data_IF_714309572775
#
_entry.id   IF_714309572775
#
_cell.length_a   1.000
_cell.length_b   1.000
_cell.length_c   1.000
_cell.angle_alpha   90.00
_cell.angle_beta   90.00
_cell.angle_gamma   90.00
#
_symmetry.space_group_name_H-M   'P 1'
#
loop_
_entity.id
_entity.type
_entity.pdbx_description
1 polymer ?
#
# COMPACT_ATOMS: atom_id res chain seq x y z
N UNK A 1 45.44 36.10 40.88
CA UNK A 1 44.89 37.60 39.81
C UNK A 1 44.41 37.11 38.61
N UNK A 2 43.57 36.94 38.50
CA UNK A 2 42.35 36.26 37.50
C UNK A 2 41.64 37.24 36.58
N UNK A 3 42.42 37.76 35.48
CA UNK A 3 42.17 38.96 34.59
C UNK A 3 42.63 38.27 33.09
N UNK A 4 41.06 37.51 32.38
CA UNK A 4 41.10 37.89 30.91
C UNK A 4 42.10 38.06 29.79
N UNK A 5 42.14 37.05 29.04
CA UNK A 5 42.21 36.70 27.27
C UNK A 5 40.81 36.23 27.28
N UNK A 6 40.11 37.18 26.68
CA UNK A 6 38.87 37.08 26.01
C UNK A 6 39.19 37.53 24.56
N UNK A 7 38.70 36.37 23.77
CA UNK A 7 38.43 36.28 22.19
C UNK A 7 38.12 35.10 21.42
N UNK A 8 36.80 34.30 21.36
CA UNK A 8 36.16 33.94 20.59
C UNK A 8 37.17 33.22 19.47
N UNK A 9 37.50 31.92 19.51
CA UNK A 9 37.16 30.83 19.22
C UNK A 9 35.99 29.54 19.23
N UNK A 10 34.93 29.98 19.35
CA UNK A 10 33.76 29.63 19.60
C UNK A 10 32.72 29.16 18.57
N UNK A 11 34.27 29.41 17.32
CA UNK A 11 33.18 29.07 16.12
C UNK A 11 33.73 28.76 15.03
N UNK A 12 34.66 27.31 15.14
CA UNK A 12 34.94 26.29 14.14
C UNK A 12 34.68 24.71 14.23
N UNK A 13 33.62 24.33 14.90
CA UNK A 13 33.36 23.19 14.79
C UNK A 13 32.35 22.70 14.57
N UNK A 14 31.31 23.26 13.62
CA UNK A 14 30.27 23.51 13.26
C UNK A 14 29.83 22.61 11.53
N UNK A 15 30.70 22.00 11.17
CA UNK A 15 30.83 21.48 10.08
C UNK A 15 31.46 19.97 9.99
N UNK A 16 30.48 19.30 9.67
CA UNK A 16 30.10 17.83 9.09
C UNK A 16 28.71 17.09 9.49
N UNK A 17 27.30 18.12 9.47
CA UNK A 17 26.20 17.09 9.23
C UNK A 17 26.70 16.56 7.76
N UNK A 18 27.13 15.33 8.21
CA UNK A 18 26.68 14.04 6.86
C UNK A 18 25.51 14.11 6.54
N UNK A 19 25.35 15.33 5.80
CA UNK A 19 24.03 14.55 4.67
C UNK A 19 24.29 12.87 4.03
N UNK A 20 23.97 11.87 4.38
CA UNK A 20 23.73 11.12 3.92
C UNK A 20 22.80 10.99 3.57
N UNK A 21 22.86 11.43 1.91
CA UNK A 21 21.80 11.41 0.91
C UNK A 21 21.84 9.25 0.72
N UNK A 22 20.99 9.09 1.30
CA UNK A 22 21.40 7.44 1.09
C UNK A 22 20.72 7.44 -0.39
N UNK A 23 21.43 7.96 -1.26
CA UNK A 23 20.76 7.31 -2.55
C UNK A 23 20.41 5.96 -2.92
N UNK A 24 19.67 5.36 -2.55
CA UNK A 24 19.13 4.23 -2.78
C UNK A 24 18.92 4.17 -4.32
N UNK A 25 19.85 3.06 -4.79
CA UNK A 25 19.72 2.78 -6.71
C UNK A 25 18.62 2.40 -6.76
N UNK A 26 18.13 3.15 -7.79
CA UNK A 26 16.30 2.62 -8.21
C UNK A 26 16.21 1.30 -8.43
N UNK A 27 17.15 0.46 -8.75
CA UNK A 27 17.09 -1.14 -9.11
C UNK A 27 17.27 -1.60 -7.45
N UNK A 28 17.76 -1.51 -6.56
CA UNK A 28 17.01 -2.08 -5.40
C UNK A 28 15.98 -1.94 -4.76
N UNK A 29 15.58 -0.87 -4.62
CA UNK A 29 14.12 -0.49 -4.08
C UNK A 29 13.46 -1.35 -4.83
N UNK A 30 13.13 -1.45 -6.23
CA UNK A 30 12.64 -1.92 -7.08
C UNK A 30 12.35 -3.58 -6.66
N UNK A 31 13.27 -4.39 -6.70
CA UNK A 31 13.60 -5.71 -6.17
C UNK A 31 13.21 -5.81 -4.54
N UNK A 32 13.34 -5.41 -3.90
CA UNK A 32 12.77 -5.08 -2.62
C UNK A 32 11.11 -5.03 -2.85
N UNK A 33 11.03 -4.30 -3.62
CA UNK A 33 9.22 -4.30 -3.66
C UNK A 33 8.45 -5.16 -4.32
N UNK A 34 9.14 -6.08 -5.66
CA UNK A 34 8.82 -7.02 -6.07
C UNK A 34 8.81 -8.20 -5.12
N UNK A 35 9.73 -8.29 -4.17
CA UNK A 35 9.33 -9.39 -3.18
C UNK A 35 8.64 -8.98 -1.98
N UNK A 36 8.61 -7.83 -1.76
CA UNK A 36 7.01 -7.78 -1.22
C UNK A 36 5.81 -7.75 -1.40
N UNK A 37 5.79 -7.81 -2.75
CA UNK A 37 3.87 -8.21 -3.28
C UNK A 37 4.41 -9.61 -3.59
N UNK A 38 5.73 -10.23 -4.07
CA UNK A 38 5.52 -11.66 -3.87
C UNK A 38 5.29 -12.50 -2.19
N UNK A 39 5.99 -11.84 -1.13
CA UNK A 39 5.43 -11.89 0.14
C UNK A 39 3.70 -11.77 0.15
N UNK A 40 3.47 -10.62 -0.08
CA UNK A 40 1.78 -10.49 -0.16
C UNK A 40 0.74 -11.72 -0.89
N UNK A 41 1.48 -12.23 -2.21
CA UNK A 41 0.57 -13.10 -2.79
C UNK A 41 0.66 -14.64 -1.62
N UNK A 42 1.81 -15.25 -1.10
CA UNK A 42 2.42 -16.26 -0.78
C UNK A 42 1.29 -16.14 1.14
N UNK A 43 1.04 -15.17 1.35
CA UNK A 43 0.51 -14.61 2.84
C UNK A 43 -1.06 -15.76 2.39
N UNK A 44 -1.40 -16.47 4.02
CA UNK A 44 -2.17 -16.64 4.16
C UNK A 44 -3.47 -15.43 4.23
N UNK A 45 -4.15 -15.39 3.55
CA UNK A 45 -5.24 -14.08 3.37
C UNK A 45 -6.68 -14.83 4.34
N UNK A 46 -7.38 -13.43 5.25
CA UNK A 46 -8.01 -13.86 5.35
C UNK A 46 -8.20 -14.81 6.62
N UNK A 47 -7.41 -14.84 7.68
CA UNK A 47 -7.65 -16.20 8.37
C UNK A 47 -7.01 -15.30 9.69
N UNK A 48 -7.35 -15.64 11.22
CA UNK A 48 -7.02 -15.38 12.23
C UNK A 48 -6.77 -16.51 12.89
N UNK A 49 -6.34 -16.86 14.03
CA UNK A 49 -6.03 -18.28 14.74
C UNK A 49 -7.53 -18.75 15.62
N UNK A 50 -7.87 -17.73 15.58
CA UNK A 50 -9.50 -17.89 16.63
C UNK A 50 -10.82 -17.24 16.21
N UNK A 51 -10.95 -16.58 14.94
CA UNK A 51 -11.84 -16.22 14.84
C UNK A 51 -11.84 -16.47 12.72
N UNK A 52 -12.83 -16.42 12.03
CA UNK A 52 -12.72 -16.86 10.43
C UNK A 52 -13.01 -14.83 10.49
N UNK A 53 -11.89 -14.24 9.35
CA UNK A 53 -12.37 -12.96 9.36
C UNK A 53 -13.42 -12.67 8.11
N UNK A 54 -14.06 -13.55 7.71
CA UNK A 54 -14.60 -13.67 6.36
C UNK A 54 -16.03 -14.54 7.00
N UNK A 55 -17.38 -13.61 6.60
CA UNK A 55 -18.90 -13.97 6.81
C UNK A 55 -18.63 -15.54 6.14
N UNK A 56 -18.50 -15.70 5.16
CA UNK A 56 -18.92 -16.88 4.60
C UNK A 56 -17.12 -17.54 4.49
N UNK A 57 -16.17 -18.30 5.04
CA UNK A 57 -15.46 -19.08 4.88
C UNK A 57 -15.25 -19.52 3.07
N UNK A 58 -16.21 -19.83 2.18
CA UNK A 58 -16.46 -20.39 0.89
C UNK A 58 -15.67 -19.42 -0.11
N UNK A 59 -15.89 -17.85 0.50
CA UNK A 59 -15.52 -16.87 -0.40
C UNK A 59 -14.26 -17.05 -0.80
N UNK A 60 -13.37 -16.76 0.30
CA UNK A 60 -12.06 -16.94 0.59
C UNK A 60 -10.86 -17.40 -0.58
N UNK A 61 -11.51 -18.54 -1.24
CA UNK A 61 -10.47 -18.59 -2.73
C UNK A 61 -10.53 -17.84 -3.44
N UNK A 62 -11.87 -17.31 -4.10
CA UNK A 62 -12.39 -15.92 -4.74
C UNK A 62 -11.46 -15.18 -4.26
N UNK A 63 -11.83 -13.96 -3.18
CA UNK A 63 -11.01 -13.12 -2.92
C UNK A 63 -9.57 -13.11 -2.95
N UNK A 64 -8.89 -14.03 -2.75
CA UNK A 64 -7.57 -14.48 -2.65
C UNK A 64 -6.59 -14.26 -3.76
N UNK A 65 -7.73 -15.04 -4.37
CA UNK A 65 -7.04 -14.75 -6.36
C UNK A 65 -7.46 -13.36 -6.71
N UNK A 66 -8.37 -12.62 -6.29
CA UNK A 66 -8.94 -11.53 -7.04
C UNK A 66 -7.65 -10.50 -6.33
N UNK A 67 -7.21 -10.33 -5.11
CA UNK A 67 -6.42 -9.56 -4.25
C UNK A 67 -4.79 -10.49 -5.10
N UNK A 68 -4.71 -11.75 -4.71
CA UNK A 68 -3.05 -11.67 -5.96
C UNK A 68 -3.20 -11.39 -7.71
N UNK A 69 -4.46 -10.89 -8.09
CA UNK A 69 -4.10 -10.52 -9.28
C UNK A 69 -3.91 -8.68 -9.37
N UNK A 70 -4.60 -8.15 -8.51
CA UNK A 70 -4.01 -6.81 -7.51
C UNK A 70 -2.90 -6.67 -7.59
N UNK A 71 -2.31 -7.70 -6.74
CA UNK A 71 -0.53 -7.69 -6.79
C UNK A 71 0.22 -7.73 -7.96
N UNK A 72 -0.31 -8.98 -8.68
CA UNK A 72 0.37 -8.85 -10.28
C UNK A 72 0.43 -7.62 -10.75
N UNK A 73 -0.64 -6.91 -11.15
CA UNK A 73 -1.25 -5.48 -11.63
C UNK A 73 -0.19 -4.68 -11.07
N UNK A 74 -0.28 -4.45 -9.77
CA UNK A 74 1.21 -3.60 -9.02
C UNK A 74 2.48 -4.09 -9.35
N UNK A 75 2.78 -5.07 -9.54
CA UNK A 75 4.11 -5.63 -9.48
C UNK A 75 4.79 -5.23 -11.38
N UNK A 76 3.72 -5.23 -12.44
CA UNK A 76 4.33 -4.91 -13.33
C UNK A 76 3.95 -3.47 -13.65
N UNK A 77 3.14 -2.43 -12.94
CA UNK A 77 3.84 -1.31 -13.04
C UNK A 77 5.10 -1.06 -12.19
N UNK A 78 5.46 -1.42 -11.17
CA UNK A 78 6.65 -1.58 -10.61
C UNK A 78 8.09 -1.98 -11.56
N UNK A 79 7.87 -2.58 -12.39
CA UNK A 79 8.83 -3.57 -13.92
C UNK A 79 8.65 -2.00 -14.91
N UNK A 80 7.47 -1.12 -14.44
CA UNK A 80 7.97 -0.07 -16.01
C UNK A 80 9.25 0.72 -15.30
N UNK A 81 10.04 1.63 -16.39
CA UNK A 81 10.61 2.54 -16.75
C UNK A 81 10.81 3.86 -15.45
N UNK A 82 8.88 3.90 -15.40
CA UNK A 82 8.34 5.24 -14.72
C UNK A 82 6.82 4.74 -14.59
N UNK A 83 6.38 5.22 -13.31
CA UNK A 83 5.43 4.79 -12.54
C UNK A 83 4.60 5.79 -11.86
N UNK A 84 3.38 6.54 -12.27
CA UNK A 84 2.70 8.09 -11.30
C UNK A 84 1.31 7.13 -10.46
N UNK A 85 1.20 7.95 -9.34
CA UNK A 85 0.36 7.61 -8.69
C UNK A 85 -1.03 7.11 -9.24
N UNK A 86 -1.36 7.84 -10.51
CA UNK A 86 -2.71 7.72 -11.15
C UNK A 86 -2.74 5.86 -11.69
N UNK A 87 -1.37 5.84 -12.27
CA UNK A 87 -1.57 4.40 -12.93
C UNK A 87 -1.75 3.69 -11.70
N UNK A 88 -1.30 3.64 -10.67
CA UNK A 88 -1.86 2.27 -9.47
C UNK A 88 -2.54 3.04 -9.20
N UNK A 89 -3.66 4.04 -9.07
CA UNK A 89 -5.15 4.22 -8.60
C UNK A 89 -5.69 3.47 -9.30
N UNK A 90 -5.29 3.82 -11.17
CA UNK A 90 -6.12 2.83 -11.99
C UNK A 90 -6.18 2.01 -11.82
N UNK A 91 -5.02 0.82 -11.47
CA UNK A 91 -5.09 -0.80 -10.90
C UNK A 91 -5.79 -0.47 -9.78
N UNK A 92 -5.98 0.02 -8.85
CA UNK A 92 -6.66 -0.64 -7.85
C UNK A 92 -8.41 -0.14 -7.90
N UNK A 93 -8.39 0.60 -9.15
CA UNK A 93 -10.26 1.10 -9.77
C UNK A 93 -10.51 -0.27 -10.73
N UNK A 94 -9.36 -0.74 -11.27
CA UNK A 94 -9.58 -1.78 -12.09
C UNK A 94 -9.70 -3.08 -11.34
N UNK A 95 -8.52 -3.19 -10.17
CA UNK A 95 -8.80 -4.49 -9.06
C UNK A 95 -10.07 -4.42 -8.45
N UNK A 96 -10.65 -3.53 -7.95
CA UNK A 96 -11.57 -3.12 -7.39
C UNK A 96 -13.17 -3.83 -7.67
N UNK A 97 -13.19 -3.77 -9.15
CA UNK A 97 -14.00 -4.14 -10.15
C UNK A 97 -14.32 -6.10 -10.08
N UNK A 98 -13.30 -6.30 -9.86
CA UNK A 98 -13.45 -7.54 -9.84
C UNK A 98 -14.14 -8.25 -8.84
N UNK A 99 -14.58 -7.42 -7.76
CA UNK A 99 -15.26 -7.87 -6.42
C UNK A 99 -16.96 -7.33 -6.87
N UNK A 100 -17.32 -6.87 -8.33
CA UNK A 100 -18.76 -6.00 -8.44
C UNK A 100 -19.54 -7.43 -8.15
N UNK A 101 -19.34 -8.69 -8.29
CA UNK A 101 -19.80 -9.64 -8.61
C UNK A 101 -19.78 -10.84 -6.99
N UNK A 102 -19.42 -10.58 -6.35
CA UNK A 102 -19.45 -10.97 -5.28
C UNK A 102 -19.95 -9.45 -3.95
N UNK A 103 -19.93 -8.65 -4.48
CA UNK A 103 -20.47 -7.25 -3.68
C UNK A 103 -21.43 -7.66 -2.22
N UNK A 104 -22.45 -7.80 -2.71
CA UNK A 104 -23.84 -8.32 -2.32
C UNK A 104 -23.60 -9.34 -0.87
N UNK A 105 -22.92 -10.33 -1.48
CA UNK A 105 -22.23 -11.45 -0.18
C UNK A 105 -21.40 -11.32 0.51
N UNK A 106 -20.48 -9.55 0.86
CA UNK A 106 -19.85 -8.91 1.76
C UNK A 106 -20.27 -8.09 2.58
N UNK A 107 -20.10 -8.57 3.63
CA UNK A 107 -20.75 -7.83 4.52
C UNK A 107 -19.58 -6.80 4.78
N UNK A 108 -19.75 -6.02 5.81
CA UNK A 108 -18.98 -4.46 6.28
C UNK A 108 -17.64 -4.95 6.65
N UNK A 109 -17.69 -5.79 7.33
CA UNK A 109 -16.16 -6.17 7.56
C UNK A 109 -15.23 -7.50 7.10
N UNK A 110 -16.07 -7.89 5.91
CA UNK A 110 -15.45 -8.17 4.63
C UNK A 110 -14.84 -7.37 3.67
N UNK A 111 -15.43 -6.25 3.51
CA UNK A 111 -15.06 -5.40 2.59
C UNK A 111 -13.73 -4.20 3.44
N UNK A 112 -14.10 -4.31 4.58
CA UNK A 112 -13.00 -3.89 5.68
C UNK A 112 -11.64 -4.61 5.07
N UNK A 113 -11.67 -5.96 5.41
CA UNK A 113 -10.53 -6.36 4.91
C UNK A 113 -9.78 -6.71 3.90
N UNK A 114 -10.98 -6.22 2.45
CA UNK A 114 -10.45 -6.21 1.56
C UNK A 114 -9.56 -4.70 1.26
N UNK A 115 -10.26 -3.17 1.70
CA UNK A 115 -9.63 -2.65 1.61
C UNK A 115 -8.55 -2.55 2.34
N UNK A 116 -7.99 -2.62 3.65
CA UNK A 116 -6.85 -3.12 4.36
C UNK A 116 -5.98 -3.75 3.29
N UNK A 117 -5.96 -5.12 2.50
CA UNK A 117 -5.43 -5.54 1.70
C UNK A 117 -4.78 -4.58 0.95
N UNK A 118 -5.57 -3.66 0.37
CA UNK A 118 -5.19 -2.87 -0.79
C UNK A 118 -4.36 -1.42 -0.22
N UNK A 119 -4.61 -1.25 0.92
CA UNK A 119 -3.89 -0.47 2.02
C UNK A 119 -2.22 -1.26 2.29
N UNK A 120 -2.25 -2.19 2.34
CA UNK A 120 -0.94 -3.21 2.59
C UNK A 120 -0.24 -3.29 0.89
N UNK A 121 -0.96 -3.09 0.05
CA UNK A 121 -0.31 -3.01 -1.16
C UNK A 121 -0.11 -1.30 -1.82
N UNK A 122 -0.89 -0.85 -1.50
CA UNK A 122 -0.41 0.80 -1.06
C UNK A 122 0.97 1.16 -0.59
N UNK A 123 0.60 0.75 0.57
CA UNK A 123 2.05 0.92 1.33
C UNK A 123 3.76 0.05 0.67
N UNK A 124 3.05 -0.97 -0.10
CA UNK A 124 4.39 -1.86 -0.57
C UNK A 124 5.04 -1.07 -1.50
N UNK A 125 4.39 -0.34 -2.53
CA UNK A 125 4.59 0.47 -3.40
C UNK A 125 4.71 2.15 -3.26
N UNK A 126 4.84 2.65 -2.09
CA UNK A 126 4.33 3.59 -1.44
C UNK A 126 3.58 4.61 -2.08
N UNK A 127 2.22 4.32 -2.30
CA UNK A 127 1.07 5.00 -2.74
C UNK A 127 0.60 5.35 -1.34
N UNK A 128 0.63 7.24 -1.65
CA UNK A 128 0.16 7.92 -0.34
C UNK A 128 -1.68 7.85 -0.14
N UNK A 129 -2.06 7.52 -1.84
CA UNK A 129 -3.68 7.70 -1.86
C UNK A 129 -4.67 6.78 -3.01
N UNK A 130 -5.15 6.42 -2.68
CA UNK A 130 -6.34 5.70 -3.48
C UNK A 130 -7.07 6.07 -4.56
N UNK A 131 -6.84 7.56 -4.57
CA UNK A 131 -7.50 8.53 -4.79
C UNK A 131 -9.51 8.17 -5.45
N UNK A 132 -9.57 8.36 -3.74
CA UNK A 132 -10.80 7.68 -3.36
C UNK A 132 -11.65 6.52 -3.46
N UNK A 133 -11.17 5.63 -4.35
CA UNK A 133 -11.50 3.99 -4.79
C UNK A 133 -12.14 3.23 -3.85
N UNK A 134 -11.00 2.93 -3.04
CA UNK A 134 -11.42 2.48 -1.32
C UNK A 134 -12.85 2.78 -0.46
N UNK A 135 -12.75 4.10 -0.55
CA UNK A 135 -13.69 4.97 0.14
C UNK A 135 -15.15 4.56 -0.63
N UNK A 136 -14.69 4.36 -1.94
CA UNK A 136 -16.19 4.65 -2.94
C UNK A 136 -16.81 2.97 -2.81
N UNK A 137 -15.47 2.04 -2.30
CA UNK A 137 -16.02 0.42 -2.79
C UNK A 137 -16.03 0.19 -1.61
N UNK A 138 -15.99 1.06 -0.21
CA UNK A 138 -16.06 0.40 1.24
C UNK A 138 -17.92 0.92 1.10
N UNK A 139 -18.17 1.66 0.66
CA UNK A 139 -20.08 2.61 1.09
C UNK A 139 -20.51 2.30 -0.38
N UNK A 140 -20.04 1.88 -1.48
CA UNK A 140 -20.88 2.11 -2.93
C UNK A 140 -22.25 1.53 -2.98
N UNK A 141 -22.76 0.94 -2.00
CA UNK A 141 -24.08 0.78 -1.69
C UNK A 141 -24.90 1.67 -1.16
N UNK A 142 -24.40 2.49 -1.77
CA UNK A 142 -25.67 3.93 -1.49
C UNK A 142 -26.20 3.43 -3.45
N UNK A 143 -28.01 3.19 -2.90
CA UNK A 143 -28.34 3.10 -3.60
C UNK A 143 -28.78 3.82 -5.42
N UNK A 144 -28.81 3.12 -6.48
CA UNK A 144 -28.91 3.88 -7.76
C UNK A 144 -29.50 5.55 -7.65
N UNK A 145 -28.54 6.68 -7.69
CA UNK A 145 -29.28 7.15 -8.91
C UNK A 145 -29.43 6.49 -9.86
N UNK A 146 -30.95 6.06 -9.63
CA UNK A 146 -32.05 5.45 -11.31
C UNK A 146 -32.09 6.49 -11.85
N UNK A 147 -31.83 6.74 -13.32
CA UNK A 147 -32.31 8.02 -13.98
C UNK A 147 -34.38 8.15 -13.93
#
# INVERSE_FOLDING_TARGET
>A
MWRIIRAECWLLISIMMLVSCETQTNGQDRSATITKLEAFRKKKKFVDDTHPRLSHATLRPALNRKLNRVANDFERLVQQPTVTPQEYQAAIATGLRQFDDLYLDLDTEDREWICLYFEELMDIVGLESSGGHLNKFMYGLNLPDRP
#
